data_IF_944225912325
#
_entry.id   IF_944225912325
#
_cell.length_a   1.000
_cell.length_b   1.000
_cell.length_c   1.000
_cell.angle_alpha   90.00
_cell.angle_beta   90.00
_cell.angle_gamma   90.00
#
_symmetry.space_group_name_H-M   'P 1'
#
loop_
_entity.id
_entity.type
_entity.pdbx_description
1 polymer ?
#
# COMPACT_ATOMS: atom_id res chain seq x y z
N UNK A 1 -6.23 -12.15 -20.66
CA UNK A 1 -6.84 -11.23 -20.13
C UNK A 1 -5.18 -9.88 -19.39
N UNK A 2 -5.71 -8.97 -19.01
CA UNK A 2 -4.77 -7.99 -18.79
C UNK A 2 -4.72 -7.90 -17.04
N UNK A 3 -3.86 -8.46 -16.50
CA UNK A 3 -3.95 -8.51 -15.10
C UNK A 3 -3.71 -6.40 -14.38
N UNK A 4 -4.40 -6.29 -13.35
CA UNK A 4 -4.03 -4.93 -13.05
C UNK A 4 -3.77 -4.62 -12.01
N UNK A 5 -2.60 -3.69 -11.83
CA UNK A 5 -2.57 -3.27 -10.43
C UNK A 5 -2.47 -1.75 -10.17
N UNK A 6 -2.86 -1.81 -8.73
CA UNK A 6 -2.84 -0.15 -8.44
C UNK A 6 -1.26 0.41 -8.23
N UNK A 7 -0.97 1.60 -8.11
CA UNK A 7 0.19 2.04 -7.75
C UNK A 7 -0.50 3.34 -7.13
N UNK A 8 -0.28 3.66 -6.13
CA UNK A 8 0.16 5.24 -5.13
C UNK A 8 1.16 4.77 -4.45
N UNK A 9 2.32 5.91 -4.62
CA UNK A 9 3.39 5.62 -3.85
C UNK A 9 3.89 7.39 -3.53
N UNK A 10 4.28 7.49 -2.40
CA UNK A 10 4.88 8.89 -1.90
C UNK A 10 6.52 9.22 -2.61
N UNK A 11 7.09 7.72 -2.30
CA UNK A 11 8.32 7.41 -2.79
C UNK A 11 8.31 6.76 -4.11
N UNK A 12 8.89 7.29 -5.10
CA UNK A 12 9.40 7.06 -6.51
C UNK A 12 10.42 6.26 -6.80
N UNK A 13 11.37 6.30 -5.83
CA UNK A 13 12.47 5.38 -6.08
C UNK A 13 12.29 3.86 -6.80
N UNK A 14 13.34 3.79 -7.60
CA UNK A 14 13.07 2.68 -8.43
C UNK A 14 11.43 2.57 -9.49
N UNK A 15 10.45 3.44 -9.00
CA UNK A 15 9.23 3.10 -9.80
C UNK A 15 8.91 3.10 -10.97
N UNK A 16 9.96 3.81 -11.49
CA UNK A 16 10.22 4.08 -13.04
C UNK A 16 9.85 2.63 -13.89
N UNK A 17 11.13 2.33 -13.17
CA UNK A 17 11.75 0.59 -13.88
C UNK A 17 11.11 -0.48 -13.26
N UNK A 18 10.38 -0.32 -12.30
CA UNK A 18 9.15 -1.38 -11.64
C UNK A 18 8.20 -1.22 -12.86
N UNK A 19 7.34 0.07 -13.36
CA UNK A 19 6.14 0.33 -13.41
C UNK A 19 6.29 -0.49 -14.89
N UNK A 20 7.49 0.45 -15.52
CA UNK A 20 7.87 -0.31 -16.85
C UNK A 20 7.77 -1.78 -17.00
N UNK A 21 8.33 -2.09 -15.92
CA UNK A 21 8.54 -4.09 -16.18
C UNK A 21 7.05 -4.39 -16.32
N UNK A 22 5.71 -4.00 -15.28
CA UNK A 22 5.01 -4.20 -15.72
C UNK A 22 3.70 -4.61 -16.72
N UNK A 23 4.14 -3.01 -17.44
CA UNK A 23 3.61 -2.40 -18.39
C UNK A 23 4.17 -3.76 -19.31
N UNK A 24 5.56 -3.61 -19.95
CA UNK A 24 5.88 -4.45 -20.80
C UNK A 24 6.00 -6.25 -19.98
N UNK A 25 5.74 -6.63 -19.28
CA UNK A 25 4.60 -7.72 -19.02
C UNK A 25 2.96 -7.93 -19.16
N UNK A 26 2.72 -7.59 -19.85
CA UNK A 26 0.78 -7.04 -20.15
C UNK A 26 -0.23 -6.53 -19.04
N UNK A 27 0.32 -6.11 -17.71
CA UNK A 27 -0.19 -5.43 -16.89
C UNK A 27 -0.51 -3.99 -16.97
N UNK A 28 -1.89 -4.12 -16.80
CA UNK A 28 -2.41 -2.10 -16.76
C UNK A 28 -2.03 -1.72 -15.28
N UNK A 29 -1.63 -0.41 -15.29
CA UNK A 29 -1.61 -0.28 -14.31
C UNK A 29 -2.51 1.30 -14.14
N UNK A 30 -3.06 1.22 -12.67
CA UNK A 30 -4.23 2.16 -12.35
C UNK A 30 -3.48 3.01 -11.31
N UNK A 31 -3.50 4.93 -11.39
CA UNK A 31 -2.58 5.31 -10.68
C UNK A 31 -4.09 6.66 -10.41
N UNK A 32 -3.98 7.33 -9.34
CA UNK A 32 -3.99 9.02 -9.48
C UNK A 32 -3.28 9.84 -8.59
N UNK A 33 -3.67 11.26 -8.63
CA UNK A 33 -2.63 11.99 -8.17
C UNK A 33 -1.47 12.09 -8.15
N UNK A 34 -0.08 12.29 -7.58
CA UNK A 34 1.39 12.80 -7.64
C UNK A 34 1.79 11.12 -8.60
N UNK A 35 1.35 10.20 -7.84
CA UNK A 35 1.96 9.16 -8.95
C UNK A 35 1.64 8.94 -10.48
N UNK A 36 0.48 9.36 -10.30
CA UNK A 36 -0.08 9.50 -11.72
C UNK A 36 0.61 10.62 -12.55
N UNK A 37 0.73 11.37 -11.93
CA UNK A 37 1.75 12.71 -12.93
C UNK A 37 2.93 12.34 -13.14
N UNK A 38 3.50 11.41 -12.30
CA UNK A 38 5.06 10.94 -12.45
C UNK A 38 4.67 10.34 -13.27
N UNK A 39 4.08 8.73 -13.66
CA UNK A 39 4.52 7.73 -14.31
C UNK A 39 3.80 8.42 -15.57
N UNK A 40 2.65 9.23 -16.17
CA UNK A 40 2.83 10.61 -17.08
C UNK A 40 3.77 10.77 -17.81
N UNK A 41 4.65 11.46 -16.66
CA UNK A 41 5.85 12.45 -17.59
C UNK A 41 6.89 11.43 -17.71
N UNK A 42 7.25 10.21 -17.14
CA UNK A 42 8.01 8.97 -17.17
C UNK A 42 7.56 7.89 -18.86
N UNK A 43 6.57 8.59 -19.04
CA UNK A 43 6.15 8.15 -20.77
C UNK A 43 5.86 6.55 -20.21
N UNK A 44 4.84 6.40 -18.82
CA UNK A 44 4.59 5.51 -18.69
C UNK A 44 2.85 5.16 -19.10
N UNK A 45 2.52 3.89 -19.80
CA UNK A 45 1.25 4.08 -19.86
C UNK A 45 0.50 3.45 -18.40
N UNK A 46 -0.51 4.58 -18.01
CA UNK A 46 -1.37 4.41 -17.06
C UNK A 46 -2.92 4.56 -17.28
N UNK A 47 -3.44 4.02 -16.40
CA UNK A 47 -4.82 4.70 -16.14
C UNK A 47 -5.33 5.46 -15.11
N UNK A 48 -6.24 6.54 -15.15
CA UNK A 48 -6.88 7.10 -13.94
C UNK A 48 -7.55 6.47 -13.07
N UNK A 49 -7.28 6.19 -12.78
CA UNK A 49 -8.05 5.17 -11.32
C UNK A 49 -9.83 5.53 -11.18
N UNK A 50 -10.14 7.04 -11.32
CA UNK A 50 -11.17 7.67 -11.67
C UNK A 50 -12.23 7.11 -12.83
N UNK A 51 -11.38 6.60 -13.93
CA UNK A 51 -11.80 5.99 -14.93
C UNK A 51 -12.45 4.70 -14.91
N UNK A 52 -12.61 3.77 -13.67
CA UNK A 52 -13.01 2.63 -13.08
C UNK A 52 -14.47 2.72 -12.59
N UNK A 53 -14.60 4.53 -12.15
CA UNK A 53 -16.29 5.02 -11.39
C UNK A 53 -16.53 5.60 -12.43
N UNK A 54 -18.19 5.42 -12.75
CA UNK A 54 -18.69 6.35 -13.26
C UNK A 54 -19.25 7.81 -12.54
N UNK A 55 -19.19 7.86 -11.18
CA UNK A 55 -19.61 8.88 -10.30
C UNK A 55 -18.39 9.58 -9.61
N UNK A 56 -18.20 10.30 -9.24
CA UNK A 56 -17.17 11.20 -8.48
C UNK A 56 -17.39 11.31 -7.06
N UNK A 57 -18.02 10.32 -6.35
CA UNK A 57 -17.98 10.15 -5.15
C UNK A 57 -16.64 9.26 -4.51
N UNK A 58 -16.03 9.21 -4.15
CA UNK A 58 -14.81 9.13 -3.21
C UNK A 58 -14.81 7.86 -1.87
N UNK A 59 -16.21 7.74 -1.66
CA UNK A 59 -16.66 6.58 -0.76
C UNK A 59 -17.13 5.52 -1.88
N UNK A 60 -18.24 5.84 -2.84
CA UNK A 60 -18.72 4.31 -3.68
C UNK A 60 -17.31 4.25 -4.35
N UNK A 61 -16.41 4.48 -4.73
CA UNK A 61 -15.08 4.31 -5.39
C UNK A 61 -14.46 3.67 -4.70
N UNK A 62 -13.98 4.06 -3.83
CA UNK A 62 -13.22 3.06 -2.50
C UNK A 62 -14.09 1.72 -2.56
N UNK A 63 -15.29 1.67 -2.26
CA UNK A 63 -16.14 0.68 -1.65
C UNK A 63 -16.25 -0.68 -3.09
N UNK A 64 -16.20 -0.01 -4.32
CA UNK A 64 -16.09 -0.49 -5.43
C UNK A 64 -14.57 -1.53 -5.60
N UNK A 65 -13.81 -0.31 -5.44
CA UNK A 65 -12.14 -1.24 -5.15
C UNK A 65 -12.18 -2.37 -4.63
N UNK A 66 -12.51 -1.61 -2.91
CA UNK A 66 -12.64 -2.76 -2.24
C UNK A 66 -12.72 -4.10 -2.50
N UNK A 67 -14.08 -4.08 -3.28
CA UNK A 67 -14.87 -5.70 -3.38
C UNK A 67 -13.90 -6.14 -4.46
N UNK A 68 -13.74 -5.05 -5.51
CA UNK A 68 -12.70 -5.93 -6.42
C UNK A 68 -11.42 -6.37 -6.01
N UNK A 69 -10.71 -5.91 -5.43
CA UNK A 69 -9.84 -6.73 -4.14
C UNK A 69 -10.04 -7.67 -3.89
N UNK A 70 -11.27 -7.59 -2.60
CA UNK A 70 -11.41 -8.88 -2.23
C UNK A 70 -12.05 -9.98 -2.80
N UNK A 71 -12.75 -9.81 -3.89
CA UNK A 71 -13.50 -10.56 -4.69
C UNK A 71 -12.10 -11.28 -6.15
N UNK A 72 -10.84 -10.81 -5.91
CA UNK A 72 -10.11 -11.46 -6.91
C UNK A 72 -9.44 -12.80 -6.43
N UNK A 73 -9.68 -13.52 -7.46
CA UNK A 73 -9.00 -15.07 -6.96
C UNK A 73 -8.11 -15.34 -8.49
N UNK A 74 -7.39 -16.20 -8.24
CA UNK A 74 -6.51 -16.95 -9.06
C UNK A 74 -6.58 -18.02 -9.58
N UNK A 75 -7.37 -17.93 -10.85
CA UNK A 75 -7.88 -18.66 -11.26
C UNK A 75 -7.55 -20.62 -10.87
N UNK A 76 -8.14 -21.71 -10.59
CA UNK A 76 -7.07 -22.67 -11.24
C UNK A 76 -7.57 -23.33 -12.73
N UNK A 77 -6.59 -23.99 -12.97
CA UNK A 77 -6.70 -24.15 -14.44
C UNK A 77 -7.44 -24.75 -14.85
N UNK A 78 -8.77 -24.57 -15.65
CA UNK A 78 -9.87 -24.91 -16.32
C UNK A 78 -11.18 -24.14 -16.03
N UNK A 79 -11.07 -23.46 -14.91
CA UNK A 79 -12.22 -22.45 -14.78
C UNK A 79 -12.37 -21.71 -16.29
N UNK A 80 -13.69 -21.03 -16.47
CA UNK A 80 -13.75 -19.72 -17.03
C UNK A 80 -13.60 -18.44 -16.16
N UNK A 81 -12.36 -17.63 -16.54
CA UNK A 81 -11.86 -16.73 -16.25
C UNK A 81 -13.56 -15.12 -16.65
N UNK A 82 -14.37 -15.26 -15.54
CA UNK A 82 -14.78 -14.15 -15.80
C UNK A 82 -14.90 -12.70 -15.14
N UNK A 83 -14.68 -12.37 -16.85
CA UNK A 83 -14.54 -10.76 -17.33
C UNK A 83 -14.43 -9.75 -15.73
N UNK A 84 -14.15 -9.99 -14.96
CA UNK A 84 -14.35 -9.18 -13.50
C UNK A 84 -12.60 -8.36 -13.64
N UNK A 85 -12.83 -7.04 -13.95
CA UNK A 85 -11.90 -6.08 -13.34
C UNK A 85 -10.81 -6.22 -12.15
N UNK A 86 -10.30 -7.23 -11.97
CA UNK A 86 -9.63 -7.90 -11.15
C UNK A 86 -8.57 -7.40 -10.75
N UNK A 87 -8.18 -7.16 -9.83
CA UNK A 87 -6.68 -6.00 -9.09
C UNK A 87 -5.93 -7.36 -8.80
N UNK A 88 -4.50 -7.41 -9.08
CA UNK A 88 -3.79 -8.55 -8.99
C UNK A 88 -2.78 -8.34 -7.95
N UNK A 89 -2.27 -7.12 -7.84
CA UNK A 89 -1.18 -5.60 -6.98
C UNK A 89 -1.84 -4.94 -6.57
N UNK A 90 -1.31 -4.57 -5.63
CA UNK A 90 -1.39 -2.99 -4.48
C UNK A 90 -0.10 -2.98 -3.98
N UNK A 91 0.52 -1.72 -4.95
CA UNK A 91 1.70 -1.11 -4.54
C UNK A 91 1.45 0.10 -3.93
N UNK A 92 1.06 0.60 -2.88
CA UNK A 92 1.18 1.84 -1.50
C UNK A 92 1.55 1.69 -0.85
N UNK A 93 1.98 2.94 0.12
CA UNK A 93 2.75 3.18 0.74
C UNK A 93 2.19 4.37 1.66
N UNK A 94 2.37 4.40 3.09
CA UNK A 94 2.15 5.49 3.97
C UNK A 94 2.99 5.73 5.16
N UNK A 95 3.39 6.88 5.17
CA UNK A 95 4.36 7.02 5.80
C UNK A 95 4.18 8.07 7.34
N UNK A 96 4.45 6.89 8.53
CA UNK A 96 4.37 7.39 9.91
C UNK A 96 4.90 9.20 9.99
N UNK A 97 4.09 9.39 10.86
CA UNK A 97 4.34 11.06 11.24
C UNK A 97 4.43 11.39 13.09
N UNK A 98 5.52 11.21 13.23
CA UNK A 98 6.00 11.78 14.39
C UNK A 98 5.74 13.16 15.20
N UNK A 99 4.98 14.38 14.51
CA UNK A 99 4.96 15.79 15.34
C UNK A 99 3.34 15.55 15.85
N UNK A 100 3.93 15.76 17.72
CA UNK A 100 2.85 16.09 18.15
C UNK A 100 1.83 17.48 17.74
N UNK A 101 0.57 17.04 17.51
CA UNK A 101 -0.52 17.64 17.26
C UNK A 101 -0.80 19.03 18.25
N UNK A 102 -0.62 20.47 18.03
CA UNK A 102 -0.73 21.10 18.70
C UNK A 102 -1.66 22.07 18.38
N UNK A 103 -2.76 21.75 17.47
CA UNK A 103 -3.50 23.06 16.72
C UNK A 103 -4.59 22.00 16.41
N UNK A 104 -5.77 22.68 16.61
CA UNK A 104 -7.05 22.09 15.77
C UNK A 104 -7.31 22.37 14.24
N UNK A 105 -6.44 23.00 13.72
CA UNK A 105 -6.29 22.84 12.31
C UNK A 105 -5.09 21.15 11.76
N UNK A 106 -4.11 21.05 12.90
CA UNK A 106 -3.40 20.09 12.62
C UNK A 106 -4.25 18.86 12.49
N UNK A 107 -4.79 18.85 13.57
CA UNK A 107 -5.42 17.65 13.82
C UNK A 107 -6.65 17.46 12.80
N UNK A 108 -7.29 18.23 12.10
CA UNK A 108 -8.11 18.43 11.30
C UNK A 108 -7.15 18.16 9.63
N UNK A 109 -5.98 18.65 9.96
CA UNK A 109 -5.58 17.81 8.10
C UNK A 109 -5.04 16.28 8.52
N UNK A 110 -4.73 15.77 9.59
CA UNK A 110 -4.12 14.47 10.05
C UNK A 110 -5.47 13.31 10.12
N UNK A 111 -6.44 13.90 10.39
CA UNK A 111 -7.71 13.09 10.08
C UNK A 111 -8.65 13.48 9.07
N UNK A 112 -7.71 13.37 7.77
CA UNK A 112 -8.59 13.80 6.48
C UNK A 112 -8.71 12.26 5.76
N UNK A 113 -9.67 12.13 5.15
CA UNK A 113 -10.36 11.02 4.56
C UNK A 113 -9.48 10.54 3.39
N UNK A 114 -8.18 11.07 2.97
CA UNK A 114 -6.92 10.95 2.19
C UNK A 114 -6.00 9.37 2.83
N UNK A 115 -5.87 9.86 4.15
CA UNK A 115 -5.07 8.77 4.87
C UNK A 115 -6.13 7.74 4.78
N UNK A 116 -7.27 7.48 5.00
CA UNK A 116 -8.14 6.31 5.25
C UNK A 116 -8.07 5.47 3.97
N UNK A 117 -8.00 6.57 2.75
CA UNK A 117 -8.21 5.56 1.39
C UNK A 117 -6.76 4.59 1.38
N UNK A 118 -5.32 4.91 1.51
CA UNK A 118 -4.80 4.41 1.24
C UNK A 118 -4.53 3.01 2.44
N UNK A 119 -4.56 3.08 3.86
CA UNK A 119 -4.40 2.28 4.89
C UNK A 119 -5.78 1.08 4.78
N UNK A 120 -7.01 1.59 4.38
CA UNK A 120 -8.21 0.83 3.61
C UNK A 120 -8.18 -0.26 2.37
N UNK A 121 -7.43 0.26 1.27
CA UNK A 121 -6.82 -0.40 0.50
C UNK A 121 -5.74 -1.35 0.73
N UNK A 122 -4.35 -1.13 1.64
CA UNK A 122 -3.68 -1.98 1.62
C UNK A 122 -3.95 -3.12 2.60
N UNK A 123 -4.86 -2.52 3.89
CA UNK A 123 -5.60 -3.69 4.78
C UNK A 123 -6.55 -4.77 3.89
N UNK A 124 -7.45 -4.28 2.86
CA UNK A 124 -8.05 -5.10 1.89
C UNK A 124 -7.08 -6.22 1.24
N UNK A 125 -6.39 -5.41 0.91
CA UNK A 125 -5.18 -6.23 0.22
C UNK A 125 -4.64 -7.35 0.39
N UNK A 126 -3.84 -7.15 1.72
CA UNK A 126 -3.45 -7.89 2.90
C UNK A 126 -4.74 -9.55 3.43
N UNK A 127 -5.79 -8.90 3.07
CA UNK A 127 -6.90 -9.46 3.53
C UNK A 127 -6.54 -10.84 2.31
N UNK A 128 -6.55 -10.78 1.34
CA UNK A 128 -6.76 -11.45 -0.30
C UNK A 128 -5.37 -11.44 -0.03
N UNK A 129 -4.17 -11.45 0.69
CA UNK A 129 -2.78 -12.07 0.09
C UNK A 129 -1.92 -12.87 -0.76
N UNK A 130 -3.14 -14.06 -0.71
CA UNK A 130 -3.07 -15.18 -1.53
C UNK A 130 -3.41 -14.86 -3.01
N UNK A 131 -4.20 -14.08 -3.49
CA UNK A 131 -4.61 -13.77 -4.49
C UNK A 131 -3.90 -12.26 -5.36
N UNK A 132 -4.12 -11.72 -4.35
CA UNK A 132 -3.71 -10.19 -4.48
C UNK A 132 -1.61 -9.74 -3.53
N UNK A 133 -1.19 -9.24 -5.03
CA UNK A 133 0.17 -8.62 -4.07
C UNK A 133 0.38 -7.74 -3.77
N UNK A 134 0.79 -7.39 -2.32
CA UNK A 134 0.96 -6.11 -1.52
C UNK A 134 2.08 -5.57 -1.57
N UNK A 135 2.29 -4.76 -2.16
CA UNK A 135 3.78 -3.79 -1.68
C UNK A 135 4.12 -2.78 -1.09
N UNK A 136 4.84 -2.39 -0.36
CA UNK A 136 4.75 -1.13 0.78
C UNK A 136 6.13 -0.70 0.47
N UNK A 137 6.98 -1.29 -0.27
CA UNK A 137 8.63 -0.62 0.05
C UNK A 137 9.08 -0.63 -1.55
N UNK A 138 9.90 0.12 -2.24
CA UNK A 138 10.87 0.03 -3.12
C UNK A 138 11.46 -1.12 -3.26
N UNK A 139 12.34 -1.24 -1.72
CA UNK A 139 13.20 -2.27 -1.91
C UNK A 139 12.56 -3.94 -2.53
N UNK A 140 11.43 -3.95 -2.42
CA UNK A 140 10.59 -5.16 -2.87
C UNK A 140 10.34 -5.42 -4.16
N UNK A 141 10.76 -4.15 -4.89
CA UNK A 141 10.78 -4.10 -6.48
C UNK A 141 11.41 -5.21 -7.36
N UNK A 142 12.66 -5.35 -7.14
CA UNK A 142 13.53 -6.23 -7.39
C UNK A 142 13.00 -7.32 -7.31
N UNK A 143 12.80 -8.15 -6.21
CA UNK A 143 12.04 -9.38 -6.20
C UNK A 143 10.77 -9.52 -6.89
N UNK A 144 10.00 -8.73 -6.34
CA UNK A 144 8.79 -9.04 -7.28
C UNK A 144 9.32 -9.43 -8.56
N UNK A 145 10.23 -8.39 -9.52
CA UNK A 145 10.27 -8.37 -10.91
C UNK A 145 10.62 -10.23 -11.26
N UNK A 146 11.65 -10.29 -10.01
CA UNK A 146 12.42 -11.59 -10.54
C UNK A 146 11.62 -12.80 -10.20
N UNK A 147 10.21 -12.62 -9.40
CA UNK A 147 9.78 -14.06 -9.35
C UNK A 147 8.68 -13.58 -10.30
N UNK A 148 8.25 -12.82 -10.95
CA UNK A 148 7.23 -12.30 -11.77
C UNK A 148 7.61 -13.07 -13.05
N UNK A 149 9.03 -12.39 -13.35
CA UNK A 149 9.28 -12.92 -14.63
C UNK A 149 9.54 -14.45 -14.76
N UNK A 150 9.68 -15.53 -13.21
CA UNK A 150 9.65 -17.01 -13.35
C UNK A 150 8.37 -17.23 -13.29
N UNK A 151 7.13 -16.61 -13.57
CA UNK A 151 6.02 -16.68 -13.60
C UNK A 151 5.45 -17.32 -12.51
N UNK A 152 5.76 -16.82 -11.61
CA UNK A 152 5.00 -17.51 -9.89
C UNK A 152 5.87 -16.68 -8.73
N UNK A 153 4.97 -16.05 -8.16
CA UNK A 153 5.59 -15.76 -6.56
C UNK A 153 5.04 -16.36 -5.56
N UNK A 154 6.41 -16.94 -4.70
CA UNK A 154 6.35 -17.82 -3.87
C UNK A 154 5.84 -17.50 -2.63
N UNK A 155 4.92 -18.61 -2.17
CA UNK A 155 3.98 -18.30 -1.11
C UNK A 155 4.32 -17.98 0.41
N UNK A 156 5.85 -18.01 0.69
CA UNK A 156 6.31 -17.54 1.45
C UNK A 156 6.67 -15.80 1.03
N UNK A 157 7.11 -15.64 -0.02
CA UNK A 157 7.12 -14.45 0.00
C UNK A 157 6.00 -13.32 -0.14
N UNK A 158 4.98 -14.21 -0.80
CA UNK A 158 3.77 -13.08 -0.13
C UNK A 158 3.26 -13.08 1.06
N UNK A 159 3.52 -14.02 1.95
CA UNK A 159 3.11 -13.87 3.64
C UNK A 159 4.29 -12.61 3.70
N UNK A 160 5.70 -12.57 3.49
CA UNK A 160 6.68 -11.88 4.06
C UNK A 160 6.01 -9.92 3.80
N UNK A 161 5.77 -10.09 2.41
CA UNK A 161 4.88 -9.54 2.21
C UNK A 161 3.44 -8.53 2.49
N UNK A 162 2.93 -9.29 2.88
CA UNK A 162 2.09 -9.00 3.61
C UNK A 162 1.75 -8.86 4.98
N UNK A 163 3.16 -9.53 5.76
CA UNK A 163 3.02 -9.42 7.08
C UNK A 163 4.00 -7.72 7.05
N UNK A 164 4.80 -7.59 5.98
CA UNK A 164 5.52 -6.27 6.26
C UNK A 164 4.61 -4.91 6.13
N UNK A 165 3.61 -5.32 5.32
CA UNK A 165 2.07 -4.29 4.62
C UNK A 165 1.37 -3.69 6.34
N UNK A 166 1.11 -5.33 6.81
CA UNK A 166 0.98 -4.68 8.15
C UNK A 166 1.38 -4.38 9.49
N UNK A 167 2.59 -4.66 9.43
CA UNK A 167 3.88 -3.63 10.35
C UNK A 167 4.28 -2.11 9.78
N UNK A 168 4.01 -1.95 8.53
CA UNK A 168 3.71 -0.71 7.77
C UNK A 168 2.34 0.17 8.78
N UNK A 169 1.43 -0.42 8.40
CA UNK A 169 0.30 0.13 8.82
C UNK A 169 0.25 0.30 10.84
N UNK A 170 0.48 -0.91 10.95
CA UNK A 170 0.84 -0.75 12.69
C UNK A 170 1.66 0.50 13.31
N UNK A 171 2.53 0.54 12.37
CA UNK A 171 3.54 1.77 12.67
C UNK A 171 2.66 3.27 12.66
N UNK A 172 2.09 3.22 11.16
CA UNK A 172 1.65 4.36 10.77
C UNK A 172 0.36 4.98 12.00
N UNK A 173 -0.70 3.82 12.33
CA UNK A 173 -1.97 4.23 12.99
C UNK A 173 -0.88 4.32 14.45
N UNK A 174 -0.15 3.98 14.90
CA UNK A 174 0.41 4.33 16.15
C UNK A 174 1.18 5.09 16.41
N UNK A 175 1.66 6.28 14.93
CA UNK A 175 2.35 7.25 15.07
C UNK A 175 1.38 8.24 15.02
N UNK A 176 0.18 8.10 14.35
CA UNK A 176 -0.96 8.95 14.69
C UNK A 176 -1.96 9.29 15.89
N UNK A 177 -1.95 7.92 15.91
CA UNK A 177 -1.97 7.88 17.86
C UNK A 177 -1.28 8.67 18.93
N UNK A 178 0.17 8.47 18.58
CA UNK A 178 0.93 9.05 19.33
C UNK A 178 1.19 11.09 18.54
N UNK A 179 0.98 11.14 18.08
CA UNK A 179 0.41 12.60 17.46
C UNK A 179 -0.32 13.10 17.93
N UNK A 180 -1.54 12.59 18.20
CA UNK A 180 -2.68 12.84 18.77
C UNK A 180 -2.64 12.50 20.35
N UNK A 181 -2.32 11.80 21.44
CA UNK A 181 -2.22 12.30 22.66
C UNK A 181 -0.88 12.57 23.37
N UNK A 182 -0.03 13.09 22.25
CA UNK A 182 1.00 13.56 22.80
C UNK A 182 1.35 15.03 22.23
N UNK A 183 -0.05 15.69 21.72
CA UNK A 183 -0.56 17.11 21.63
C UNK A 183 -0.70 17.89 22.69
N UNK A 184 -0.80 19.27 22.78
CA UNK A 184 -1.64 20.19 23.35
C UNK A 184 -3.11 19.54 24.13
N UNK A 185 -3.62 18.89 23.64
CA UNK A 185 -5.04 18.89 23.98
C UNK A 185 -5.37 17.10 25.03
N UNK A 186 -4.03 16.61 25.22
CA UNK A 186 -3.99 15.46 25.90
C UNK A 186 -2.90 15.43 27.14
N UNK A 187 -3.11 15.07 28.30
CA UNK A 187 -2.41 15.24 29.72
C UNK A 187 -2.45 13.77 30.62
N UNK A 188 -2.67 12.55 29.85
CA UNK A 188 -3.01 11.72 30.50
C UNK A 188 -1.28 10.09 30.49
N UNK A 189 -0.64 9.89 31.29
CA UNK A 189 0.71 9.29 31.68
C UNK A 189 0.50 8.40 30.54
N UNK A 190 -0.52 7.04 30.78
CA UNK A 190 -0.30 6.23 29.95
C UNK A 190 -1.75 5.33 29.62
N UNK A 191 -1.82 5.18 27.99
CA UNK A 191 -3.38 4.31 27.98
C UNK A 191 -3.00 2.37 28.45
N UNK A 192 -4.31 1.97 28.43
CA UNK A 192 -4.26 0.70 28.24
C UNK A 192 -3.76 -0.32 27.10
N UNK A 193 -3.59 0.64 26.17
CA UNK A 193 -3.07 -0.03 24.88
C UNK A 193 -1.73 0.78 24.49
N UNK A 194 -0.76 0.25 24.47
CA UNK A 194 0.53 1.12 24.37
C UNK A 194 1.37 0.58 22.75
N UNK A 195 1.18 1.27 21.87
CA UNK A 195 2.10 0.80 20.54
C UNK A 195 3.06 2.15 20.69
N UNK A 196 4.44 1.51 20.16
CA UNK A 196 5.48 2.83 20.30
C UNK A 196 6.37 2.66 18.59
N UNK A 197 6.28 3.53 17.50
CA UNK A 197 6.32 3.51 16.38
C UNK A 197 7.75 3.43 16.10
N UNK A 198 8.66 2.11 16.39
CA UNK A 198 9.71 2.39 15.78
C UNK A 198 10.48 2.13 14.28
N UNK A 199 11.64 2.32 14.28
CA UNK A 199 11.81 2.46 12.34
C UNK A 199 13.11 1.76 13.07
N UNK A 200 13.36 0.78 12.41
CA UNK A 200 15.13 0.43 12.04
C UNK A 200 15.79 0.85 11.82
N UNK A 201 16.59 1.51 12.47
CA UNK A 201 17.51 2.23 11.57
C UNK A 201 19.29 1.71 11.01
N UNK A 202 19.57 0.80 11.27
CA UNK A 202 20.38 -0.03 10.72
C UNK A 202 20.15 -1.49 11.41
N UNK A 203 20.98 -2.30 10.08
CA UNK A 203 21.62 -3.56 10.38
C UNK A 203 22.72 -3.80 11.23
N UNK A 204 22.58 -4.56 12.08
CA UNK A 204 24.19 -4.73 13.15
C UNK A 204 24.71 -5.89 12.81
N UNK A 205 25.68 -5.94 12.28
CA UNK A 205 26.96 -7.62 11.67
C UNK A 205 26.88 -7.91 13.31
N UNK A 206 27.22 -7.69 14.31
CA UNK A 206 27.18 -8.40 15.35
C UNK A 206 26.57 -7.92 16.35
N UNK A 207 25.20 -8.43 16.89
CA UNK A 207 24.59 -8.19 18.28
C UNK A 207 25.09 -8.52 19.46
N UNK A 208 26.24 -8.27 19.96
CA UNK A 208 26.83 -8.84 21.42
C UNK A 208 26.48 -7.96 22.32
N UNK A 209 24.96 -8.46 23.14
CA UNK A 209 24.46 -8.08 24.31
C UNK A 209 25.27 -9.01 25.34
N UNK A 210 26.21 -8.67 25.67
CA UNK A 210 27.79 -8.62 27.12
C UNK A 210 26.44 -8.40 27.81
N UNK A 211 25.46 -9.09 28.24
CA UNK A 211 25.29 -8.94 29.92
C UNK A 211 26.28 -9.67 30.73
#
# INVERSE_FOLDING_TARGET
MTKKAIIHVENTENLAEFARYLVSSGWSILSANKTLDFLEKENIPVTKESALVENNQYTLETCQLIQRILETKTSEEGEPEEELDNIYLVCMNVYPKYDAINSEQELNKVCKPVNYYHTTVIKNAVYNYQNVLVITDPDDYKEVMIQLRIGSIKPEFRVYLAGKALNLLAAYENSLAFSILNGKYFNQPFMKYFGAPYVKDMDLKYGTNKQ
#
